data_IF_663965625318
#
_entry.id   IF_663965625318
#
_cell.length_a   1.000
_cell.length_b   1.000
_cell.length_c   1.000
_cell.angle_alpha   90.00
_cell.angle_beta   90.00
_cell.angle_gamma   90.00
#
_symmetry.space_group_name_H-M   'P 1'
#
loop_
_entity.id
_entity.type
_entity.pdbx_description
1 polymer ?
#
# COMPACT_ATOMS: atom_id res chain seq x y z
N UNK A 1 8.78 33.03 -34.98
CA UNK A 1 9.35 34.10 -33.92
C UNK A 1 9.63 32.95 -33.14
N UNK A 2 10.40 31.94 -32.98
CA UNK A 2 11.98 31.98 -32.47
C UNK A 2 11.61 32.23 -31.09
N UNK A 3 12.41 31.15 -30.20
CA UNK A 3 14.11 30.41 -30.02
C UNK A 3 13.39 28.78 -29.27
N UNK A 4 13.89 27.93 -30.28
CA UNK A 4 14.28 26.61 -29.45
C UNK A 4 16.05 27.41 -29.31
N UNK A 5 16.75 26.38 -28.61
CA UNK A 5 17.73 25.85 -28.29
C UNK A 5 18.57 27.28 -27.65
N UNK A 6 19.22 26.72 -26.45
CA UNK A 6 20.63 26.93 -26.09
C UNK A 6 20.58 26.61 -24.39
N UNK A 7 20.97 25.97 -23.58
CA UNK A 7 22.38 25.76 -23.44
C UNK A 7 22.67 24.50 -22.77
N UNK A 8 23.65 23.95 -24.21
CA UNK A 8 23.97 22.41 -23.89
C UNK A 8 25.79 22.76 -23.90
N UNK A 9 26.30 22.50 -22.66
CA UNK A 9 27.75 22.79 -22.09
C UNK A 9 28.15 23.98 -20.91
N UNK A 10 28.44 23.51 -19.77
CA UNK A 10 29.09 23.35 -19.26
C UNK A 10 30.46 22.63 -18.51
N UNK A 11 31.28 22.44 -18.93
CA UNK A 11 32.17 21.18 -18.49
C UNK A 11 32.84 21.61 -16.95
N UNK A 12 32.73 20.13 -16.24
CA UNK A 12 33.93 19.80 -15.65
C UNK A 12 34.64 21.24 -14.93
N UNK A 13 34.56 21.30 -13.61
CA UNK A 13 35.74 21.51 -12.00
C UNK A 13 34.98 21.99 -11.19
N UNK A 14 34.84 20.84 -10.21
CA UNK A 14 35.09 21.64 -8.78
C UNK A 14 34.81 19.73 -7.70
N UNK A 15 36.43 18.82 -7.85
CA UNK A 15 36.85 19.34 -6.80
C UNK A 15 36.11 18.42 -5.34
N UNK A 16 36.26 17.22 -4.96
CA UNK A 16 36.47 16.66 -4.38
C UNK A 16 35.39 16.75 -3.18
N UNK A 17 34.81 16.25 -2.87
CA UNK A 17 34.81 15.54 -1.39
C UNK A 17 33.85 14.58 -1.40
N UNK A 18 35.02 13.23 -1.57
CA UNK A 18 34.44 11.75 -1.01
C UNK A 18 34.36 11.49 0.20
N UNK A 19 32.66 11.95 0.61
CA UNK A 19 32.83 11.36 2.04
C UNK A 19 32.96 9.36 1.93
N UNK A 20 33.69 8.88 2.61
CA UNK A 20 33.50 7.42 2.27
C UNK A 20 32.94 7.59 3.47
N UNK A 21 31.40 7.13 3.18
CA UNK A 21 30.72 6.50 4.64
C UNK A 21 30.70 5.13 4.50
N UNK A 22 31.70 4.77 5.57
CA UNK A 22 32.10 3.04 6.24
C UNK A 22 31.11 2.37 6.61
N UNK A 23 30.97 1.40 5.91
CA UNK A 23 29.70 0.86 6.40
C UNK A 23 30.04 -0.23 7.92
N UNK A 24 29.77 0.37 9.04
CA UNK A 24 30.04 -0.41 10.20
C UNK A 24 28.51 -1.81 10.21
N UNK A 25 29.48 -2.53 9.80
CA UNK A 25 28.06 -3.74 9.98
C UNK A 25 28.42 -4.46 11.38
N UNK A 26 27.20 -4.09 12.48
CA UNK A 26 26.97 -4.28 13.05
C UNK A 26 26.04 -6.07 13.27
N UNK A 27 27.22 -7.19 12.97
CA UNK A 27 26.29 -8.34 13.03
C UNK A 27 26.30 -8.35 14.76
N UNK A 28 24.84 -8.45 15.11
CA UNK A 28 24.24 -8.96 16.28
C UNK A 28 23.49 -10.14 15.95
N UNK A 29 23.75 -11.21 15.92
CA UNK A 29 22.69 -12.33 16.13
C UNK A 29 22.92 -12.89 17.81
N UNK A 30 21.93 -12.23 18.23
CA UNK A 30 21.36 -13.42 19.54
C UNK A 30 19.84 -14.00 18.92
N UNK A 31 19.90 -15.06 19.29
CA UNK A 31 19.04 -16.45 19.13
C UNK A 31 19.48 -16.56 20.57
N UNK A 32 18.00 -16.35 21.22
CA UNK A 32 17.73 -17.36 22.11
C UNK A 32 15.85 -17.34 22.29
N UNK A 33 15.22 -18.54 22.29
CA UNK A 33 13.71 -18.25 22.51
C UNK A 33 13.39 -18.25 23.82
N UNK A 34 12.59 -17.46 24.25
CA UNK A 34 11.49 -17.89 24.86
C UNK A 34 10.11 -16.87 24.73
N UNK A 35 8.71 -17.49 25.09
CA UNK A 35 7.75 -17.06 24.47
C UNK A 35 6.97 -16.01 26.00
N UNK A 36 6.77 -14.94 26.37
CA UNK A 36 5.92 -14.17 27.23
C UNK A 36 5.65 -13.23 26.29
N UNK A 37 4.10 -13.39 26.17
CA UNK A 37 2.28 -12.69 26.98
C UNK A 37 2.70 -11.23 26.93
N UNK A 38 2.73 -10.86 25.40
CA UNK A 38 2.46 -9.13 25.25
C UNK A 38 1.26 -9.17 24.77
N UNK A 39 0.33 -8.91 25.65
CA UNK A 39 -1.32 -8.82 25.18
C UNK A 39 -1.20 -7.76 23.54
N UNK A 40 -1.45 -8.24 22.62
CA UNK A 40 -1.45 -7.21 21.86
C UNK A 40 -2.71 -7.36 21.12
N UNK A 41 -3.64 -5.76 21.44
CA UNK A 41 -5.26 -5.98 21.53
C UNK A 41 -5.17 -6.31 19.75
N UNK A 42 -6.19 -7.45 20.08
CA UNK A 42 -6.74 -8.51 19.22
C UNK A 42 -7.59 -7.60 18.13
N UNK A 43 -6.90 -7.00 17.02
CA UNK A 43 -7.06 -6.96 15.73
C UNK A 43 -8.21 -8.43 15.43
N UNK A 44 -9.33 -8.56 15.54
CA UNK A 44 -9.58 -9.89 14.54
C UNK A 44 -9.55 -10.03 13.38
N UNK A 45 -8.18 -11.03 13.31
CA UNK A 45 -7.94 -12.03 12.20
C UNK A 45 -9.00 -13.03 11.89
N UNK A 46 -10.41 -12.45 11.36
CA UNK A 46 -11.84 -13.14 10.73
C UNK A 46 -11.10 -14.05 9.54
N UNK A 47 -10.41 -15.31 9.84
CA UNK A 47 -10.01 -16.23 8.87
C UNK A 47 -10.90 -16.78 8.25
N UNK A 48 -11.29 -15.80 7.02
CA UNK A 48 -12.11 -16.53 6.15
C UNK A 48 -11.22 -17.43 5.55
N UNK A 49 -11.84 -18.62 5.43
CA UNK A 49 -11.84 -20.25 4.20
C UNK A 49 -11.37 -19.80 3.07
N UNK A 50 -10.24 -20.32 2.27
CA UNK A 50 -10.26 -20.16 0.85
C UNK A 50 -11.36 -21.17 0.37
N UNK A 51 -12.28 -20.00 -0.26
CA UNK A 51 -14.02 -20.74 -1.21
C UNK A 51 -12.38 -19.97 -2.56
N UNK A 52 -11.98 -21.42 -3.09
CA UNK A 52 -11.51 -20.87 -4.50
C UNK A 52 -12.86 -21.06 -5.48
N UNK A 53 -12.75 -19.50 -5.88
CA UNK A 53 -13.19 -19.11 -6.69
C UNK A 53 -12.32 -17.83 -7.40
N UNK A 54 -11.58 -18.08 -8.72
CA UNK A 54 -10.01 -17.35 -9.02
C UNK A 54 -10.17 -16.14 -8.82
N UNK A 55 -11.33 -15.16 -8.24
CA UNK A 55 -11.13 -14.10 -7.28
C UNK A 55 -12.57 -13.77 -6.63
N UNK A 56 -12.75 -13.94 -5.38
CA UNK A 56 -13.97 -14.07 -4.49
C UNK A 56 -13.89 -12.51 -4.27
N UNK A 57 -15.26 -11.74 -4.35
CA UNK A 57 -16.23 -10.47 -3.87
C UNK A 57 -15.53 -10.62 -2.30
N UNK A 58 -14.87 -9.80 -1.67
CA UNK A 58 -15.03 -9.32 -0.29
C UNK A 58 -15.28 -8.36 0.29
N UNK A 59 -16.89 -8.28 0.63
CA UNK A 59 -17.92 -7.70 1.93
C UNK A 59 -16.77 -6.29 2.17
N UNK A 60 -16.96 -5.21 2.01
CA UNK A 60 -16.13 -4.30 3.10
C UNK A 60 -16.86 -3.91 4.58
N UNK A 61 -16.11 -4.09 5.29
CA UNK A 61 -16.77 -3.70 7.02
C UNK A 61 -17.18 -2.29 6.65
N UNK A 62 -18.25 -2.42 7.83
CA UNK A 62 -18.95 -0.69 8.10
C UNK A 62 -17.68 0.23 8.19
N UNK A 63 -17.91 1.13 7.45
CA UNK A 63 -17.04 1.78 7.70
C UNK A 63 -16.96 2.79 8.40
N UNK A 64 -15.49 3.26 9.11
CA UNK A 64 -15.19 4.10 10.40
C UNK A 64 -14.02 4.62 10.07
N UNK A 65 -14.35 6.23 9.91
CA UNK A 65 -13.16 7.39 9.50
C UNK A 65 -11.79 7.43 10.73
N UNK A 66 -12.28 6.92 12.19
CA UNK A 66 -11.39 7.18 13.37
C UNK A 66 -10.83 6.12 13.24
N UNK A 67 -10.92 4.82 12.44
CA UNK A 67 -10.15 3.30 12.60
C UNK A 67 -9.58 3.03 11.41
N UNK A 68 -10.07 3.52 10.56
CA UNK A 68 -9.64 3.25 9.07
C UNK A 68 -8.61 4.09 8.88
N UNK A 69 -7.16 4.08 9.18
CA UNK A 69 -5.13 4.11 8.49
C UNK A 69 -5.19 3.26 7.59
N UNK A 70 -4.90 3.56 6.47
CA UNK A 70 -4.64 2.82 5.34
C UNK A 70 -2.64 2.75 5.65
N UNK A 71 -1.42 1.30 4.97
CA UNK A 71 -0.78 1.31 4.44
C UNK A 71 -0.64 1.92 3.49
N UNK A 72 0.41 2.71 2.30
CA UNK A 72 0.60 3.23 1.17
C UNK A 72 1.45 1.87 0.47
N UNK A 73 0.95 0.96 0.79
CA UNK A 73 1.68 -0.79 -0.05
C UNK A 73 0.59 -0.90 -1.07
N UNK A 74 1.00 -0.98 -2.35
CA UNK A 74 0.45 -0.81 -3.41
C UNK A 74 0.67 -2.93 -3.75
N UNK A 75 -1.14 -3.00 -3.91
CA UNK A 75 -1.74 -4.51 -3.63
C UNK A 75 -3.23 -4.46 -4.80
N UNK A 76 -3.48 -4.04 -5.39
CA UNK A 76 -4.22 -3.67 -6.39
C UNK A 76 -5.76 -4.30 -6.11
N UNK A 77 -6.91 -3.65 -5.74
CA UNK A 77 -8.03 -3.62 -5.85
C UNK A 77 -9.13 -3.61 -6.61
N UNK A 78 -9.80 -4.05 -7.37
CA UNK A 78 -11.32 -3.57 -8.50
C UNK A 78 -12.22 -3.24 -7.15
N UNK A 79 -12.49 -2.28 -6.60
CA UNK A 79 -13.90 -1.95 -5.62
C UNK A 79 -14.91 -1.62 -6.32
N UNK A 80 -16.19 -2.23 -6.13
CA UNK A 80 -17.62 -1.40 -5.97
C UNK A 80 -18.31 -0.62 -5.35
N UNK A 81 -18.17 0.63 -5.84
CA UNK A 81 -18.92 1.46 -5.26
C UNK A 81 -20.41 1.85 -5.53
N UNK A 82 -21.43 1.95 -4.66
CA UNK A 82 -22.84 2.88 -5.17
C UNK A 82 -22.57 4.12 -5.46
N UNK A 83 -23.30 4.31 -6.88
CA UNK A 83 -23.74 5.74 -6.59
C UNK A 83 -25.37 5.85 -7.14
N UNK A 84 -25.63 7.01 -7.26
CA UNK A 84 -27.31 7.69 -7.39
C UNK A 84 -27.89 6.67 -8.25
N UNK A 85 -27.17 6.25 -9.58
CA UNK A 85 -27.65 5.62 -10.75
C UNK A 85 -27.74 3.92 -10.36
N UNK A 86 -26.75 3.56 -9.22
CA UNK A 86 -26.33 1.89 -9.48
C UNK A 86 -25.34 1.62 -9.19
N UNK A 87 -24.53 1.37 -9.49
CA UNK A 87 -22.72 0.90 -8.95
C UNK A 87 -21.67 1.20 -10.04
N UNK A 88 -20.47 1.78 -10.01
CA UNK A 88 -19.44 1.84 -10.68
C UNK A 88 -17.86 0.96 -10.13
N UNK A 89 -16.86 0.68 -10.87
CA UNK A 89 -15.91 0.26 -10.50
C UNK A 89 -14.93 0.86 -10.78
N UNK A 90 -13.68 0.85 -9.25
CA UNK A 90 -12.81 1.71 -9.88
C UNK A 90 -11.29 0.95 -9.05
N UNK A 91 -10.32 0.88 -9.42
CA UNK A 91 -9.20 0.21 -8.77
C UNK A 91 -8.33 1.67 -7.73
N UNK A 92 -8.21 0.97 -6.35
CA UNK A 92 -7.74 1.12 -5.54
C UNK A 92 -6.66 0.35 -5.22
N UNK A 93 -5.63 1.48 -4.46
CA UNK A 93 -3.85 0.65 -4.41
C UNK A 93 -4.34 -0.13 -3.66
N UNK A 94 -4.80 -0.84 -2.52
CA UNK A 94 -4.76 -1.59 -1.77
C UNK A 94 -6.28 -1.99 -1.15
N UNK A 95 -6.57 -3.56 -0.62
CA UNK A 95 -7.83 -3.52 0.32
C UNK A 95 -8.20 -2.65 1.50
N UNK A 96 -7.36 -2.38 2.30
CA UNK A 96 -8.05 -0.98 3.04
C UNK A 96 -8.54 0.49 2.57
N UNK A 97 -7.91 0.61 1.23
CA UNK A 97 -8.03 1.72 0.98
C UNK A 97 -9.28 2.19 0.01
N UNK A 98 -9.93 0.75 -0.82
CA UNK A 98 -10.69 0.63 -1.39
C UNK A 98 -12.15 0.29 -0.34
N UNK A 99 -12.24 0.10 1.03
CA UNK A 99 -13.36 0.34 2.09
C UNK A 99 -13.07 1.37 2.72
N UNK A 100 -12.57 2.36 2.14
CA UNK A 100 -11.99 3.61 3.05
C UNK A 100 -13.55 5.06 2.45
N UNK A 101 -14.40 4.07 2.37
CA UNK A 101 -15.55 4.91 2.07
C UNK A 101 -17.02 4.46 2.18
N UNK A 102 -17.91 5.35 2.45
CA UNK A 102 -19.45 4.50 3.03
C UNK A 102 -19.72 3.93 1.71
N UNK A 103 -19.52 4.87 0.63
CA UNK A 103 -20.19 4.02 -0.87
C UNK A 103 -19.67 2.70 -1.14
N UNK A 104 -18.31 2.37 -0.58
CA UNK A 104 -17.83 1.16 -0.92
C UNK A 104 -18.45 -0.08 -0.28
N UNK A 105 -18.93 -0.94 -1.63
CA UNK A 105 -19.59 -2.46 -0.73
C UNK A 105 -18.54 -3.28 -0.64
N UNK A 106 -17.86 -3.28 -1.09
CA UNK A 106 -16.46 -4.43 -1.52
C UNK A 106 -15.81 -4.61 -2.68
N UNK A 107 -15.12 -5.67 -2.69
CA UNK A 107 -13.80 -5.80 -3.55
C UNK A 107 -13.13 -6.96 -4.23
N UNK A 108 -12.69 -6.85 -5.30
CA UNK A 108 -12.21 -8.47 -5.99
C UNK A 108 -10.39 -7.81 -5.89
N UNK A 109 -9.43 -8.82 -5.76
CA UNK A 109 -8.18 -8.97 -6.02
C UNK A 109 -8.07 -8.51 -7.54
N UNK A 110 -6.78 -7.95 -7.62
CA UNK A 110 -6.81 -7.29 -8.84
C UNK A 110 -7.01 -5.94 -9.32
N UNK A 111 -6.41 -5.12 -10.14
CA UNK A 111 -7.30 -3.97 -11.11
C UNK A 111 -8.53 -3.91 -11.81
N UNK A 112 -9.37 -3.25 -12.24
CA UNK A 112 -10.37 -3.19 -12.85
C UNK A 112 -9.74 -3.37 -14.06
N UNK A 113 -10.66 -4.29 -15.18
CA UNK A 113 -9.95 -4.22 -16.59
C UNK A 113 -10.84 -3.20 -17.44
#
# INVERSE_FOLDING_TARGET
MNHLLKSWRSCVSLLGLSAAIALAGCSNIQGIDTPDTATYPIHSTEHHQPISSDNPFTKCPPYNPEQTMCTAQYDPVCVKVKTDSGFNYRTAGNSCSACGTTTALGYVKGQCS
#
